data_IF_061155183055
#
_entry.id   IF_061155183055
#
_cell.length_a   1.000
_cell.length_b   1.000
_cell.length_c   1.000
_cell.angle_alpha   90.00
_cell.angle_beta   90.00
_cell.angle_gamma   90.00
#
_symmetry.space_group_name_H-M   'P 1'
#
loop_
_entity.id
_entity.type
_entity.pdbx_description
1 polymer ?
#
# COMPACT_ATOMS: atom_id res chain seq x y z
N UNK A 1 2.63 -4.35 -14.05
CA UNK A 1 3.32 -3.65 -13.35
C UNK A 1 5.22 -3.02 -13.51
N UNK A 2 5.53 -4.15 -13.39
CA UNK A 2 7.05 -4.44 -13.13
C UNK A 2 7.80 -3.79 -14.65
N UNK A 3 6.91 -3.84 -15.88
CA UNK A 3 7.28 -2.85 -17.26
C UNK A 3 7.44 -1.53 -17.29
N UNK A 4 6.02 -0.78 -15.96
CA UNK A 4 6.24 0.48 -15.68
C UNK A 4 6.95 1.24 -15.06
N UNK A 5 7.65 0.38 -13.91
CA UNK A 5 8.40 0.83 -12.69
C UNK A 5 9.66 0.19 -12.75
N UNK A 6 10.18 -1.16 -13.67
CA UNK A 6 11.35 -1.84 -13.66
C UNK A 6 11.09 -2.74 -12.77
N UNK A 7 12.11 -3.75 -12.74
CA UNK A 7 12.57 -5.11 -12.06
C UNK A 7 12.99 -4.61 -10.91
N UNK A 8 13.76 -3.64 -10.60
CA UNK A 8 14.38 -3.26 -9.14
C UNK A 8 13.62 -2.11 -8.55
N UNK A 9 13.19 -2.63 -7.36
CA UNK A 9 11.40 -1.53 -6.93
C UNK A 9 11.75 -1.58 -5.32
N UNK A 10 11.87 -0.09 -4.81
CA UNK A 10 11.71 0.10 -3.11
C UNK A 10 10.59 0.85 -3.33
N UNK A 11 10.22 0.39 -1.85
CA UNK A 11 8.48 1.02 -1.05
C UNK A 11 9.24 2.17 -0.24
N UNK A 12 8.79 2.83 0.22
CA UNK A 12 8.78 4.11 0.99
C UNK A 12 7.31 4.72 1.53
N UNK A 13 7.16 5.30 2.75
CA UNK A 13 6.14 5.91 3.15
C UNK A 13 5.98 7.45 2.63
N UNK A 14 5.24 8.14 2.94
CA UNK A 14 5.12 9.78 3.04
C UNK A 14 6.64 10.35 2.81
N UNK A 15 7.16 11.34 2.28
CA UNK A 15 8.07 12.19 2.72
C UNK A 15 7.40 13.49 2.80
N UNK A 16 8.65 13.85 4.05
CA UNK A 16 8.50 15.25 4.37
C UNK A 16 8.81 16.21 3.67
N UNK A 17 8.66 17.73 3.75
CA UNK A 17 8.61 18.73 2.60
C UNK A 17 9.94 19.17 2.23
N UNK A 18 10.86 18.53 2.84
CA UNK A 18 12.08 18.61 3.00
C UNK A 18 13.01 16.98 1.86
N UNK A 19 12.03 16.07 1.48
CA UNK A 19 12.33 14.80 0.53
C UNK A 19 12.66 13.59 1.79
N UNK A 20 13.08 13.62 2.88
CA UNK A 20 13.05 12.38 3.18
C UNK A 20 12.12 11.52 3.87
N UNK A 21 12.28 10.05 3.27
CA UNK A 21 11.48 8.87 3.21
C UNK A 21 11.25 8.24 4.53
N UNK A 22 10.11 8.48 4.57
CA UNK A 22 9.60 7.88 6.17
C UNK A 22 9.02 6.33 6.18
N UNK A 23 8.96 5.84 7.45
CA UNK A 23 8.14 4.27 7.78
C UNK A 23 6.75 4.52 7.00
N UNK A 24 6.03 3.66 6.37
CA UNK A 24 4.72 4.00 6.05
C UNK A 24 3.57 3.84 7.69
N UNK A 25 2.26 5.01 7.23
CA UNK A 25 1.93 5.46 7.95
C UNK A 25 0.26 4.78 7.93
N UNK A 26 -0.06 4.30 8.35
CA UNK A 26 -1.68 3.10 8.62
C UNK A 26 -2.48 4.05 9.27
N UNK A 27 -3.79 3.90 8.89
CA UNK A 27 -4.66 4.50 9.71
C UNK A 27 -6.00 3.57 9.62
N UNK A 28 -6.46 3.18 11.11
CA UNK A 28 -7.39 2.17 11.79
C UNK A 28 -9.04 2.71 11.81
N UNK A 29 -10.01 2.39 11.79
CA UNK A 29 -11.14 2.58 12.01
C UNK A 29 -12.06 1.69 11.84
N UNK A 30 -13.38 1.63 12.48
CA UNK A 30 -14.27 0.80 12.27
C UNK A 30 -15.36 1.10 11.50
N UNK A 31 -15.95 0.61 10.55
CA UNK A 31 -17.57 0.98 9.95
C UNK A 31 -18.29 0.62 11.22
N UNK A 32 -19.43 1.01 10.47
CA UNK A 32 -20.89 0.90 10.50
C UNK A 32 -21.30 -0.36 11.22
N UNK A 33 -20.50 -1.70 10.39
CA UNK A 33 -21.08 -2.99 10.69
C UNK A 33 -20.08 -3.54 11.72
N UNK A 34 -19.05 -2.86 12.37
CA UNK A 34 -17.75 -3.05 13.46
C UNK A 34 -16.78 -3.94 12.93
N UNK A 35 -16.64 -3.60 11.85
CA UNK A 35 -15.75 -4.43 11.32
C UNK A 35 -14.10 -3.45 11.10
N UNK A 36 -13.20 -4.01 11.13
CA UNK A 36 -11.95 -2.97 11.21
C UNK A 36 -11.53 -2.97 10.37
N UNK A 37 -11.45 -1.79 9.49
CA UNK A 37 -10.49 -1.54 8.24
C UNK A 37 -9.14 -0.96 9.04
N UNK A 38 -8.10 -0.92 7.34
CA UNK A 38 -6.74 -0.48 8.00
C UNK A 38 -6.47 0.22 6.18
N UNK A 39 -5.94 1.10 6.57
CA UNK A 39 -5.79 2.37 5.44
C UNK A 39 -4.28 2.30 5.29
N UNK A 40 -3.71 2.17 4.12
CA UNK A 40 -2.12 2.83 4.02
C UNK A 40 -1.65 3.27 2.80
N UNK A 41 -0.83 4.11 2.45
CA UNK A 41 -0.22 4.84 1.63
C UNK A 41 0.76 4.55 1.04
N UNK A 42 1.36 3.95 0.31
CA UNK A 42 3.28 4.34 0.44
C UNK A 42 3.26 4.38 -1.43
N UNK A 43 4.22 4.70 -1.32
CA UNK A 43 5.32 5.16 -2.93
C UNK A 43 6.38 3.88 -3.34
N UNK A 44 6.14 3.26 -4.63
CA UNK A 44 6.97 2.55 -5.07
C UNK A 44 7.98 3.34 -6.25
N UNK A 45 9.24 3.16 -5.81
CA UNK A 45 10.18 3.71 -6.40
C UNK A 45 10.72 2.82 -7.52
N UNK A 46 10.69 2.86 -8.89
CA UNK A 46 11.84 1.74 -9.41
C UNK A 46 12.74 2.93 -10.34
N UNK A 47 13.30 1.95 -11.47
CA UNK A 47 14.76 2.58 -11.84
C UNK A 47 13.84 2.80 -13.27
N UNK A 48 12.93 2.87 -13.71
CA UNK A 48 11.61 3.52 -14.81
C UNK A 48 11.09 4.57 -14.29
N UNK A 49 10.50 4.19 -12.88
CA UNK A 49 9.54 5.40 -12.75
C UNK A 49 9.32 4.84 -11.45
N UNK A 50 8.04 5.91 -11.09
CA UNK A 50 7.42 5.57 -9.92
C UNK A 50 5.98 5.41 -9.49
N UNK A 51 5.32 4.77 -9.10
CA UNK A 51 3.95 4.79 -8.31
C UNK A 51 3.52 5.11 -6.91
N UNK A 52 2.24 5.19 -6.52
CA UNK A 52 1.70 5.67 -5.44
C UNK A 52 0.66 4.15 -5.27
N UNK A 53 0.83 3.18 -4.20
CA UNK A 53 -0.36 2.78 -3.81
C UNK A 53 -1.01 2.99 -2.77
N UNK A 54 -2.51 2.48 -2.61
CA UNK A 54 -3.36 2.95 -2.04
C UNK A 54 -3.48 1.90 -1.71
N UNK A 55 -3.51 1.29 -0.33
CA UNK A 55 -4.22 -0.05 0.20
C UNK A 55 -5.22 0.11 1.46
N UNK A 56 -6.11 -0.24 1.30
CA UNK A 56 -7.34 -0.60 2.36
C UNK A 56 -7.68 -2.41 2.45
N UNK A 57 -7.44 -2.44 3.91
CA UNK A 57 -7.64 -3.89 4.34
C UNK A 57 -8.91 -4.14 5.20
N UNK A 58 -9.75 -4.77 4.96
CA UNK A 58 -11.39 -4.93 6.24
C UNK A 58 -10.51 -6.23 6.30
N UNK A 59 -10.85 -6.29 7.47
CA UNK A 59 -11.16 -7.32 8.92
C UNK A 59 -12.26 -8.60 7.76
N UNK A 60 -11.17 -9.41 7.32
CA UNK A 60 -12.53 -10.66 7.51
C UNK A 60 -12.21 -11.68 8.34
N UNK A 61 -13.48 -11.85 8.81
CA UNK A 61 -13.28 -12.93 9.85
C UNK A 61 -12.59 -14.38 9.57
N UNK A 62 -11.77 -14.66 10.39
CA UNK A 62 -10.48 -15.53 10.58
C UNK A 62 -10.57 -16.67 9.18
N UNK A 63 -10.17 -16.65 8.22
CA UNK A 63 -9.69 -17.32 7.07
C UNK A 63 -9.05 -16.62 6.63
N UNK A 64 -7.31 -16.63 6.58
CA UNK A 64 -6.70 -15.48 5.93
C UNK A 64 -7.25 -15.41 4.55
N UNK A 65 -7.79 -15.57 3.68
CA UNK A 65 -7.96 -15.80 2.09
C UNK A 65 -7.21 -14.38 1.17
N UNK A 66 -5.63 -14.68 1.02
CA UNK A 66 -4.95 -13.76 0.61
C UNK A 66 -5.44 -14.01 -1.05
N UNK A 67 -6.26 -13.21 -1.53
CA UNK A 67 -6.40 -12.76 -2.57
C UNK A 67 -5.98 -12.07 -3.51
N UNK A 68 -4.91 -12.17 -4.19
CA UNK A 68 -3.81 -11.43 -5.27
C UNK A 68 -4.80 -11.27 -6.28
N UNK A 69 -5.28 -9.93 -6.49
CA UNK A 69 -5.49 -9.81 -7.54
C UNK A 69 -4.52 -9.32 -8.51
N UNK A 70 -4.62 -10.14 -9.29
CA UNK A 70 -3.54 -10.57 -10.91
C UNK A 70 -4.32 -9.59 -11.19
N UNK A 71 -4.19 -8.42 -12.30
CA UNK A 71 -4.72 -7.53 -13.30
C UNK A 71 -3.74 -8.20 -14.65
N UNK A 72 -4.31 -8.85 -15.74
CA UNK A 72 -3.73 -9.17 -16.78
C UNK A 72 -3.48 -8.13 -17.76
#
# INVERSE_FOLDING_TARGET
VQDLIGSSVKAHGETNSRGRRRHTAHQYWYDDHGKLHMAMKFYLQGSLGSATVQLEVIEVSIDLDYNILSFL
#
